data_IF_549783270699
#
_entry.id   IF_549783270699
#
_cell.length_a   1.000
_cell.length_b   1.000
_cell.length_c   1.000
_cell.angle_alpha   90.00
_cell.angle_beta   90.00
_cell.angle_gamma   90.00
#
_symmetry.space_group_name_H-M   'P 1'
#
loop_
_entity.id
_entity.type
_entity.pdbx_description
1 polymer ?
#
# COMPACT_ATOMS: atom_id res chain seq x y z
N UNK A 1 8.87 -10.48 -14.40
CA UNK A 1 7.48 -9.40 -14.36
C UNK A 1 7.55 -9.68 -16.56
N UNK A 2 6.44 -9.71 -16.68
CA UNK A 2 6.47 -9.72 -18.18
C UNK A 2 4.85 -8.82 -18.52
N UNK A 3 4.13 -9.12 -17.78
CA UNK A 3 2.90 -7.84 -18.24
C UNK A 3 2.05 -7.91 -17.02
N UNK A 4 1.21 -6.54 -17.21
CA UNK A 4 0.64 -6.36 -16.06
C UNK A 4 -1.19 -6.36 -17.32
N UNK A 5 -2.17 -5.98 -16.29
CA UNK A 5 -3.96 -5.84 -16.84
C UNK A 5 -4.17 -5.43 -15.30
N UNK A 6 -5.18 -4.03 -15.74
CA UNK A 6 -5.49 -3.64 -14.67
C UNK A 6 -6.53 -2.87 -14.96
N UNK A 7 -7.64 -2.70 -14.16
CA UNK A 7 -8.65 -2.12 -13.90
C UNK A 7 -9.16 -1.42 -13.28
N UNK A 8 -9.74 0.17 -13.11
CA UNK A 8 -9.59 1.26 -12.62
C UNK A 8 -11.34 1.64 -12.00
N UNK A 9 -11.86 1.87 -11.13
CA UNK A 9 -13.04 2.55 -11.12
C UNK A 9 -13.35 3.87 -10.32
N UNK A 10 -14.07 4.64 -10.66
CA UNK A 10 -14.35 5.94 -10.18
C UNK A 10 -15.74 5.95 -9.30
N UNK A 11 -15.89 6.77 -8.48
CA UNK A 11 -16.67 7.17 -7.92
C UNK A 11 -16.64 7.90 -6.31
N UNK A 12 -16.42 7.88 -5.22
CA UNK A 12 -16.71 9.12 -4.17
C UNK A 12 -15.58 10.06 -4.21
N UNK A 13 -14.12 9.89 -4.73
CA UNK A 13 -13.08 10.56 -5.42
C UNK A 13 -13.34 11.52 -6.23
N UNK A 14 -14.42 11.25 -6.99
CA UNK A 14 -14.54 12.00 -8.57
C UNK A 14 -15.60 13.14 -7.86
N UNK A 15 -17.19 12.43 -6.55
CA UNK A 15 -17.69 13.18 -6.66
C UNK A 15 -17.42 14.28 -5.75
N UNK A 16 -16.07 13.86 -5.01
CA UNK A 16 -15.03 14.96 -4.40
C UNK A 16 -14.45 16.16 -5.37
N UNK A 17 -14.42 15.64 -6.63
CA UNK A 17 -13.98 16.75 -7.32
C UNK A 17 -12.57 16.11 -7.71
N UNK A 18 -12.07 15.03 -7.40
CA UNK A 18 -10.79 14.39 -7.66
C UNK A 18 -10.50 13.11 -8.75
N UNK A 19 -10.18 13.78 -10.07
CA UNK A 19 -10.13 13.05 -11.25
C UNK A 19 -9.37 11.59 -11.32
N UNK A 20 -9.43 10.69 -10.13
CA UNK A 20 -8.46 9.87 -9.75
C UNK A 20 -9.67 8.56 -9.98
N UNK A 21 -8.69 7.13 -9.73
CA UNK A 21 -9.95 6.34 -9.67
C UNK A 21 -10.16 6.02 -7.77
N UNK A 22 -10.60 5.42 -7.33
CA UNK A 22 -11.28 4.78 -6.15
C UNK A 22 -10.15 3.39 -5.44
N UNK A 23 -11.09 2.52 -6.85
CA UNK A 23 -10.38 1.40 -6.63
C UNK A 23 -9.64 0.81 -7.60
N UNK A 24 -8.82 0.14 -7.97
CA UNK A 24 -7.64 -0.47 -8.71
C UNK A 24 -7.51 -1.74 -8.30
N UNK A 25 -7.60 -2.83 -9.47
CA UNK A 25 -7.00 -3.78 -9.02
C UNK A 25 -6.35 -4.28 -10.57
N UNK A 26 -5.02 -5.00 -10.34
CA UNK A 26 -4.13 -5.03 -11.15
C UNK A 26 -3.30 -6.73 -11.09
N UNK A 27 -3.02 -7.52 -12.32
CA UNK A 27 -2.65 -9.06 -12.52
C UNK A 27 -1.36 -8.45 -12.96
N UNK A 28 -0.54 -9.22 -12.11
CA UNK A 28 0.64 -9.07 -12.83
C UNK A 28 1.50 -10.56 -12.88
N UNK A 29 1.88 -10.36 -14.40
CA UNK A 29 2.26 -12.05 -14.80
C UNK A 29 3.48 -11.77 -14.82
N UNK A 30 4.53 -12.79 -13.82
CA UNK A 30 6.22 -13.38 -14.26
C UNK A 30 6.39 -14.64 -15.06
N UNK A 31 7.72 -14.38 -15.34
CA UNK A 31 7.89 -15.60 -16.36
C UNK A 31 8.45 -16.62 -15.89
N UNK A 32 8.49 -16.89 -14.70
CA UNK A 32 8.63 -17.71 -13.84
C UNK A 32 6.87 -18.79 -14.00
N UNK A 33 5.94 -18.11 -14.86
CA UNK A 33 4.90 -18.25 -14.21
C UNK A 33 3.88 -17.77 -13.24
N UNK A 34 4.60 -17.21 -11.95
CA UNK A 34 4.26 -16.49 -11.13
C UNK A 34 2.92 -15.14 -11.23
N UNK A 35 2.01 -15.73 -10.93
CA UNK A 35 0.82 -14.33 -11.06
C UNK A 35 0.89 -13.64 -9.67
N UNK A 36 0.75 -12.09 -9.27
CA UNK A 36 0.77 -11.55 -8.55
C UNK A 36 -0.92 -10.87 -8.85
N UNK A 37 -1.57 -10.53 -7.96
CA UNK A 37 -3.10 -10.20 -7.74
C UNK A 37 -2.75 -8.41 -6.81
N UNK A 38 -2.28 -7.44 -7.32
CA UNK A 38 -2.13 -6.32 -6.36
C UNK A 38 -4.01 -5.24 -6.29
N UNK A 39 -3.82 -4.58 -5.38
CA UNK A 39 -4.84 -3.13 -5.21
C UNK A 39 -5.17 -2.81 -4.27
N UNK A 40 -6.19 -2.06 -4.31
CA UNK A 40 -6.14 -0.71 -3.60
C UNK A 40 -7.18 0.09 -4.02
N UNK A 41 -7.85 0.61 -2.60
CA UNK A 41 -9.59 0.81 -2.54
C UNK A 41 -9.40 1.94 -1.52
N UNK A 42 -9.73 3.28 -1.82
CA UNK A 42 -10.29 4.40 -1.23
C UNK A 42 -11.27 4.52 -0.77
N UNK A 43 -12.40 3.54 -1.42
CA UNK A 43 -14.38 4.05 -1.82
C UNK A 43 -14.89 3.43 -0.55
N UNK A 44 -13.96 2.63 0.64
CA UNK A 44 -14.17 2.71 2.04
C UNK A 44 -15.51 3.66 2.64
N UNK A 45 -16.60 3.14 3.53
CA UNK A 45 -17.28 4.24 3.96
C UNK A 45 -16.50 5.16 5.08
N UNK A 46 -16.79 6.34 5.13
CA UNK A 46 -15.85 7.44 5.93
C UNK A 46 -15.99 6.98 6.82
N UNK A 47 -16.80 6.17 7.92
CA UNK A 47 -16.73 5.67 9.55
C UNK A 47 -16.42 3.99 9.31
N UNK A 48 -15.63 3.56 8.54
CA UNK A 48 -15.27 2.31 8.81
C UNK A 48 -13.93 2.59 9.39
N UNK A 49 -13.13 1.88 10.56
CA UNK A 49 -12.32 1.48 11.70
C UNK A 49 -11.13 1.84 11.19
N UNK A 50 -10.63 0.97 9.70
CA UNK A 50 -9.26 0.64 8.87
C UNK A 50 -9.34 2.45 8.03
N UNK A 51 -10.39 3.06 8.21
CA UNK A 51 -10.09 4.19 6.77
C UNK A 51 -8.75 4.60 6.42
N UNK A 52 -8.44 4.39 4.87
CA UNK A 52 -7.24 4.89 4.73
C UNK A 52 -5.88 3.38 5.31
N UNK A 53 -6.33 3.09 6.26
CA UNK A 53 -4.85 1.73 6.49
C UNK A 53 -5.53 0.72 7.04
N UNK A 54 -5.29 -0.56 6.41
CA UNK A 54 -5.52 -1.93 6.00
C UNK A 54 -4.53 -2.19 5.22
N UNK A 55 -3.93 -3.31 5.28
CA UNK A 55 -2.97 -4.00 4.46
C UNK A 55 -2.91 -5.76 4.66
N UNK A 56 -3.48 -6.11 3.23
CA UNK A 56 -3.86 -7.57 3.47
C UNK A 56 -2.44 -8.63 2.37
N UNK A 57 -1.82 -9.33 2.97
CA UNK A 57 -1.10 -9.93 2.08
C UNK A 57 -1.31 -11.51 1.93
N UNK A 58 -1.16 -12.33 0.84
CA UNK A 58 -1.41 -13.95 0.83
C UNK A 58 0.02 -14.34 0.25
N UNK A 59 0.73 -14.99 0.14
CA UNK A 59 1.35 -15.76 -0.59
C UNK A 59 1.40 -17.35 -0.66
N UNK A 60 1.26 -17.89 -1.79
CA UNK A 60 0.55 -18.94 -1.79
C UNK A 60 1.77 -20.01 -2.36
N UNK A 61 2.65 -20.48 -2.14
CA UNK A 61 3.54 -21.63 -2.36
C UNK A 61 3.05 -23.15 -2.81
N UNK A 62 4.15 -24.04 -3.57
CA UNK A 62 4.26 -25.26 -3.05
C UNK A 62 4.33 -26.20 -2.17
N UNK A 63 4.82 -25.63 -1.55
CA UNK A 63 5.15 -26.12 -0.09
C UNK A 63 4.48 -25.69 1.64
N UNK A 64 3.36 -24.32 1.09
CA UNK A 64 3.49 -23.79 2.15
C UNK A 64 2.60 -22.42 1.65
N UNK A 65 2.23 -21.74 2.68
CA UNK A 65 1.28 -20.35 2.67
C UNK A 65 1.82 -19.12 3.83
N UNK A 66 2.19 -18.20 3.10
CA UNK A 66 1.93 -17.11 4.28
C UNK A 66 0.57 -16.26 4.15
N UNK A 67 0.39 -15.51 5.27
CA UNK A 67 -1.39 -14.74 5.15
C UNK A 67 -0.53 -14.29 6.18
N UNK A 68 -0.28 -12.59 6.11
CA UNK A 68 -0.45 -11.37 6.94
C UNK A 68 -1.99 -10.22 6.65
N UNK A 69 -2.32 -10.39 7.76
CA UNK A 69 -3.25 -9.58 8.15
C UNK A 69 -2.71 -8.21 8.66
N UNK A 70 -2.48 -7.26 8.73
CA UNK A 70 -2.42 -6.28 9.48
C UNK A 70 -3.05 -5.26 9.14
N UNK A 71 -4.68 -5.54 9.24
CA UNK A 71 -5.67 -4.77 9.73
C UNK A 71 -5.89 -4.74 11.01
N UNK A 72 -5.28 -5.91 11.83
CA UNK A 72 -5.10 -5.92 12.93
C UNK A 72 -6.72 -5.91 14.03
N UNK A 73 -7.21 -6.81 12.81
CA UNK A 73 -8.91 -6.55 13.54
C UNK A 73 -9.06 -7.34 14.79
N UNK A 74 -8.17 -8.24 15.65
CA UNK A 74 -8.02 -8.89 17.14
C UNK A 74 -8.49 -7.27 17.98
N UNK A 75 -7.48 -6.45 17.73
CA UNK A 75 -7.20 -5.46 18.95
C UNK A 75 -8.24 -4.17 18.28
N UNK A 76 -9.35 -3.92 18.70
CA UNK A 76 -10.06 -2.88 18.76
C UNK A 76 -10.12 -2.47 20.08
N UNK A 77 -10.54 -0.80 19.79
CA UNK A 77 -10.71 0.05 20.37
C UNK A 77 -11.62 1.09 20.43
N UNK A 78 -12.87 0.87 20.53
CA UNK A 78 -13.98 2.29 21.05
C UNK A 78 -13.96 3.29 22.18
N UNK A 79 -14.58 4.26 21.47
CA UNK A 79 -14.72 5.14 22.52
C UNK A 79 -16.00 6.08 21.73
N UNK A 80 -16.79 6.65 22.63
CA UNK A 80 -17.78 7.83 22.46
C UNK A 80 -16.93 8.94 22.20
N UNK A 81 -16.20 9.40 22.63
CA UNK A 81 -15.51 10.43 21.97
C UNK A 81 -14.54 10.82 21.08
N UNK A 82 -14.65 9.75 20.26
CA UNK A 82 -13.79 9.55 18.97
C UNK A 82 -12.43 9.56 18.80
N UNK A 83 -11.91 9.13 17.73
CA UNK A 83 -10.31 8.61 17.28
C UNK A 83 -10.53 9.67 15.77
N UNK A 84 -9.15 10.99 16.38
CA UNK A 84 -8.89 11.74 15.04
C UNK A 84 -8.57 11.14 14.10
N UNK A 85 -8.43 10.46 12.78
CA UNK A 85 -8.21 10.29 11.58
C UNK A 85 -6.42 10.84 11.30
N UNK A 86 -5.60 10.21 11.24
CA UNK A 86 -4.10 10.53 10.63
C UNK A 86 -3.93 11.72 9.92
N UNK A 87 -4.02 10.97 8.59
CA UNK A 87 -4.58 12.14 7.36
C UNK A 87 -5.49 13.07 7.39
N UNK A 88 -6.74 12.88 7.97
CA UNK A 88 -7.76 13.65 7.25
C UNK A 88 -8.26 14.65 8.49
N UNK A 89 -8.03 16.03 8.43
CA UNK A 89 -8.11 17.16 9.19
C UNK A 89 -9.69 17.15 9.25
N UNK A 90 -10.22 16.91 11.07
CA UNK A 90 -11.70 17.47 11.19
C UNK A 90 -12.54 16.39 10.64
N UNK A 91 -11.65 14.68 10.39
CA UNK A 91 -12.36 13.43 10.75
C UNK A 91 -12.16 12.61 11.72
N UNK A 92 -13.20 12.48 12.31
CA UNK A 92 -13.05 11.32 13.31
C UNK A 92 -14.11 9.64 13.24
N UNK A 93 -13.63 8.81 13.60
CA UNK A 93 -14.23 7.70 14.18
C UNK A 93 -13.83 7.20 15.79
N UNK A 94 -15.12 6.23 15.80
CA UNK A 94 -15.67 6.41 17.05
C UNK A 94 -15.11 4.57 17.47
N UNK A 95 -14.34 3.92 16.05
CA UNK A 95 -13.94 2.76 16.50
C UNK A 95 -12.57 2.24 15.45
N UNK A 96 -11.54 2.02 16.10
CA UNK A 96 -10.18 1.79 15.48
C UNK A 96 -9.90 0.69 15.40
N UNK A 97 -8.66 -0.27 14.50
CA UNK A 97 -8.36 -1.11 14.58
C UNK A 97 -6.64 -0.69 15.42
N UNK A 98 -6.00 -1.23 16.39
CA UNK A 98 -5.09 -0.07 17.03
C UNK A 98 -3.53 -1.16 15.87
N UNK A 99 -3.15 -0.33 15.74
CA UNK A 99 -1.56 -0.84 15.35
C UNK A 99 -1.94 -0.56 13.98
N UNK A 100 -2.91 -0.56 13.01
CA UNK A 100 -3.30 -1.14 11.55
C UNK A 100 -3.01 0.48 10.92
N UNK A 101 -2.47 1.55 11.47
CA UNK A 101 -2.37 2.72 11.17
C UNK A 101 -0.96 2.23 9.86
N UNK A 102 -0.90 3.83 9.28
CA UNK A 102 0.72 3.97 8.80
C UNK A 102 1.76 3.63 9.48
N UNK A 103 2.92 3.26 8.50
CA UNK A 103 4.00 2.27 9.50
C UNK A 103 4.82 3.67 10.68
N UNK A 104 3.95 3.69 11.67
CA UNK A 104 4.41 4.09 12.72
C UNK A 104 3.24 4.77 13.39
N UNK A 105 2.94 5.54 14.81
CA UNK A 105 1.77 5.72 15.68
C UNK A 105 2.53 7.00 16.13
N UNK A 106 1.42 8.03 16.14
CA UNK A 106 1.90 9.19 16.64
C UNK A 106 1.21 9.18 18.20
N UNK A 107 2.12 8.97 19.17
CA UNK A 107 2.59 9.34 20.69
C UNK A 107 3.20 9.84 21.35
N UNK A 108 2.77 10.66 22.20
CA UNK A 108 3.20 11.93 23.02
C UNK A 108 3.99 12.82 22.25
N UNK A 109 3.62 13.11 20.99
CA UNK A 109 3.88 14.59 19.93
C UNK A 109 4.59 14.01 18.92
N UNK A 110 5.05 13.03 18.80
CA UNK A 110 6.20 12.51 17.84
C UNK A 110 5.58 11.14 17.63
N UNK A 111 6.04 11.30 16.10
CA UNK A 111 5.71 9.95 15.22
C UNK A 111 6.54 8.93 15.19
N UNK A 112 6.20 7.76 15.80
CA UNK A 112 7.14 6.47 15.85
C UNK A 112 7.08 5.20 14.74
N UNK A 113 8.02 5.49 13.95
CA UNK A 113 7.91 4.37 12.98
C UNK A 113 9.23 3.99 12.40
N UNK A 114 9.07 2.59 11.33
CA UNK A 114 10.62 2.19 10.53
C UNK A 114 11.02 3.44 10.09
N UNK A 115 10.36 4.53 9.63
CA UNK A 115 11.71 5.41 9.23
C UNK A 115 12.87 5.67 10.55
N UNK A 116 12.95 5.97 11.55
CA UNK A 116 14.10 5.55 12.45
C UNK A 116 14.76 4.87 12.03
N UNK A 117 13.83 3.67 12.04
CA UNK A 117 15.34 2.35 11.54
C UNK A 117 16.07 2.55 10.33
N UNK A 118 14.90 2.55 9.05
CA UNK A 118 14.93 2.69 7.44
C UNK A 118 16.82 3.77 7.94
N UNK A 119 16.50 4.98 8.22
CA UNK A 119 17.34 5.86 8.31
C UNK A 119 18.48 5.47 8.98
N UNK A 120 18.44 4.84 10.06
CA UNK A 120 19.79 4.00 10.76
C UNK A 120 20.44 3.14 9.93
N UNK A 121 19.62 2.03 9.05
CA UNK A 121 19.70 1.26 8.41
C UNK A 121 20.82 1.80 6.85
N UNK A 122 20.41 2.93 6.72
CA UNK A 122 20.79 3.21 5.52
C UNK A 122 22.46 4.49 6.26
N UNK A 123 22.58 4.94 7.26
CA UNK A 123 23.41 5.18 8.19
C UNK A 123 24.86 4.43 8.67
N UNK A 124 24.42 3.40 8.93
CA UNK A 124 24.91 1.42 9.05
C UNK A 124 25.86 1.69 7.36
N UNK A 125 24.85 1.49 6.41
CA UNK A 125 25.56 1.17 5.50
C UNK A 125 26.78 1.92 4.91
N UNK A 126 26.49 3.39 5.30
CA UNK A 126 27.46 4.23 4.72
C UNK A 126 28.38 4.59 5.51
N UNK A 127 28.58 4.56 6.95
CA UNK A 127 28.89 4.70 8.32
C UNK A 127 30.44 3.18 7.58
N UNK A 128 29.65 1.85 8.44
CA UNK A 128 30.18 1.12 8.30
C UNK A 128 30.40 -0.39 7.21
N UNK A 129 29.57 0.04 5.82
CA UNK A 129 29.97 -1.00 5.28
C UNK A 129 28.80 -2.02 5.13
N UNK A 130 27.77 -2.14 6.11
CA UNK A 130 26.90 -2.97 6.29
C UNK A 130 25.57 -3.41 5.11
N UNK A 131 25.59 -4.36 4.86
CA UNK A 131 24.44 -4.49 3.88
C UNK A 131 23.55 -3.64 4.17
N UNK A 132 22.77 -3.47 2.85
CA UNK A 132 21.57 -2.17 3.11
C UNK A 132 20.35 -3.00 2.65
N UNK A 133 19.40 -3.57 2.95
CA UNK A 133 17.92 -4.02 2.65
C UNK A 133 17.18 -2.62 2.21
N UNK A 134 17.45 -1.70 1.95
CA UNK A 134 16.65 -0.60 1.29
C UNK A 134 16.68 -0.71 -0.10
N UNK A 135 15.34 -0.71 -0.83
CA UNK A 135 15.43 -0.24 -2.29
C UNK A 135 16.53 0.94 -3.04
N UNK A 136 17.75 0.01 -4.04
CA UNK A 136 18.27 0.58 -4.34
C UNK A 136 17.90 1.72 -5.60
N UNK A 137 18.41 2.92 -6.52
CA UNK A 137 17.58 3.46 -7.30
C UNK A 137 17.26 2.37 -8.59
N UNK A 138 17.57 1.42 -9.25
CA UNK A 138 17.09 0.68 -10.20
C UNK A 138 15.95 -0.16 -9.77
N UNK A 139 15.82 -0.36 -8.25
CA UNK A 139 14.84 -1.33 -7.95
C UNK A 139 13.49 -0.40 -8.06
N UNK A 140 13.78 1.37 -7.25
CA UNK A 140 12.80 2.10 -7.00
C UNK A 140 12.31 2.07 -8.31
N UNK A 141 13.13 2.55 -9.95
CA UNK A 141 12.71 2.76 -11.28
C UNK A 141 11.96 1.54 -11.54
N UNK A 142 12.42 -0.03 -11.44
CA UNK A 142 11.38 -0.81 -11.78
C UNK A 142 9.91 -0.76 -11.17
N UNK A 143 10.28 -0.11 -9.82
CA UNK A 143 8.60 -0.36 -9.56
C UNK A 143 7.75 0.95 -10.26
N UNK A 144 8.39 1.85 -10.23
CA UNK A 144 7.76 3.20 -10.92
C UNK A 144 7.26 2.85 -12.34
N UNK A 145 8.05 2.20 -13.10
CA UNK A 145 7.63 1.30 -14.14
C UNK A 145 6.13 0.43 -14.16
N UNK A 146 6.57 -0.38 -12.78
CA UNK A 146 5.08 -1.03 -12.68
C UNK A 146 3.84 -0.28 -12.58
N UNK A 147 4.43 0.78 -11.84
CA UNK A 147 2.72 1.71 -11.66
C UNK A 147 2.43 2.50 -12.42
N UNK A 148 3.32 2.65 -13.71
CA UNK A 148 2.79 3.34 -14.91
C UNK A 148 2.23 2.54 -16.11
N UNK A 149 2.77 1.04 -15.96
CA UNK A 149 1.90 0.26 -16.42
C UNK A 149 0.56 0.08 -16.41
N UNK A 150 0.32 -0.31 -14.82
CA UNK A 150 -0.84 -0.48 -13.97
C UNK A 150 -1.71 0.07 -14.53
N UNK A 151 -1.09 2.17 -14.75
CA UNK A 151 -2.23 3.52 -14.99
C UNK A 151 -2.43 3.11 -16.30
N UNK A 152 -1.64 2.69 -17.32
CA UNK A 152 -1.87 2.55 -19.06
C UNK A 152 -2.77 1.29 -19.26
N UNK A 153 -2.19 0.52 -18.12
CA UNK A 153 -3.51 -1.06 -18.18
C UNK A 153 -4.90 -0.25 -18.04
N UNK A 154 -4.99 0.19 -17.06
CA UNK A 154 -6.65 0.53 -16.69
C UNK A 154 -7.11 1.54 -17.32
N UNK A 155 -5.94 2.61 -18.26
CA UNK A 155 -6.94 3.54 -19.30
C UNK A 155 -7.02 2.95 -20.69
N UNK A 156 -6.43 1.92 -20.98
CA UNK A 156 -6.20 1.15 -22.39
C UNK A 156 -7.28 0.29 -22.16
N UNK A 157 -7.25 -0.19 -20.97
CA UNK A 157 -8.23 -1.79 -20.63
C UNK A 157 -7.81 -3.06 -21.63
N UNK A 158 -6.51 -2.99 -21.76
CA UNK A 158 -5.77 -3.41 -22.37
C UNK A 158 -4.33 -3.77 -21.66
N UNK A 159 -3.85 -5.79 -21.63
CA UNK A 159 -2.56 -5.47 -20.83
C UNK A 159 -1.27 -4.92 -21.68
N UNK A 160 -0.13 -4.77 -20.79
CA UNK A 160 1.00 -3.53 -21.12
C UNK A 160 2.17 -4.56 -21.11
N UNK A 161 3.13 -4.82 -21.69
CA UNK A 161 4.01 -5.57 -21.42
C UNK A 161 5.31 -4.94 -20.73
N UNK A 162 5.61 -5.15 -20.39
CA UNK A 162 7.28 -5.04 -19.25
C UNK A 162 8.54 -5.68 -19.59
N UNK A 163 9.37 -5.67 -19.50
CA UNK A 163 9.67 -3.74 -19.43
C UNK A 163 9.73 -2.91 -20.55
N UNK A 164 8.87 -2.01 -20.30
CA UNK A 164 8.75 -0.73 -21.60
C UNK A 164 10.04 -0.99 -22.63
N UNK A 165 9.78 -0.79 -23.82
CA UNK A 165 10.52 -0.67 -24.72
C UNK A 165 10.72 1.12 -25.34
N UNK A 166 12.08 1.19 -24.81
CA UNK A 166 11.98 2.58 -24.66
C UNK A 166 12.10 2.84 -26.76
#
# INVERSE_FOLDING_TARGET
>A
MTEVFARGQKGVLKEAGHDTDDVTWAILSYSDGAVANLGVSYALPEKYPALGHAARLEVLGTEGVIILDDDHTDQLMYSEKGVPHVYLPDHSVNMVFLQSGTPGDWALGEFWGPIANETRAWLDHLALGKACALATPREARRTLEVTLAIEQSAKSRKPVALPFVN
#
